data_IF_419290745484
#
_entry.id   IF_419290745484
#
_cell.length_a   1.000
_cell.length_b   1.000
_cell.length_c   1.000
_cell.angle_alpha   90.00
_cell.angle_beta   90.00
_cell.angle_gamma   90.00
#
_symmetry.space_group_name_H-M   'P 1'
#
loop_
_entity.id
_entity.type
_entity.pdbx_description
1 polymer ?
#
# COMPACT_ATOMS: atom_id res chain seq x y z
N UNK A 1 0.51 15.46 8.61
CA UNK A 1 0.81 13.77 9.02
C UNK A 1 2.40 13.68 8.85
N UNK A 2 2.92 12.99 9.88
CA UNK A 2 3.98 12.15 9.63
C UNK A 2 3.75 11.52 7.80
N UNK A 3 5.18 11.01 7.60
CA UNK A 3 4.24 10.76 5.83
C UNK A 3 4.22 9.26 6.22
N UNK A 4 4.95 8.48 6.86
CA UNK A 4 4.78 6.88 7.49
C UNK A 4 3.35 6.55 7.86
N UNK A 5 2.56 7.46 9.44
CA UNK A 5 1.29 7.61 9.09
C UNK A 5 0.61 7.54 8.40
N UNK A 6 0.53 8.08 7.04
CA UNK A 6 -0.14 8.58 6.07
C UNK A 6 0.07 6.73 5.13
N UNK A 7 1.27 6.63 5.11
CA UNK A 7 1.40 5.43 4.28
C UNK A 7 0.88 4.23 4.77
N UNK A 8 0.96 4.23 6.27
CA UNK A 8 0.02 2.88 7.35
C UNK A 8 -1.25 3.18 7.39
N UNK A 9 -2.06 4.42 7.36
CA UNK A 9 -3.49 4.81 7.20
C UNK A 9 -4.03 4.37 5.91
N UNK A 10 -3.49 4.92 5.23
CA UNK A 10 -3.98 4.63 3.53
C UNK A 10 -4.08 2.92 2.72
N UNK A 11 -2.91 1.99 3.41
CA UNK A 11 -2.98 0.52 3.88
C UNK A 11 -4.43 0.09 4.10
N UNK A 12 -4.44 0.38 5.16
CA UNK A 12 -5.29 -0.31 5.78
C UNK A 12 -6.87 0.35 5.51
N UNK A 13 -7.17 1.28 5.52
CA UNK A 13 -8.23 1.88 4.85
C UNK A 13 -8.36 1.20 3.36
N UNK A 14 -7.51 1.04 2.18
CA UNK A 14 -7.70 0.46 0.98
C UNK A 14 -7.83 -0.64 1.48
N UNK A 15 -7.31 -1.71 2.34
CA UNK A 15 -7.28 -3.33 2.66
C UNK A 15 -9.03 -3.31 2.35
N UNK A 16 -8.99 -2.53 3.91
CA UNK A 16 -10.75 -2.82 4.70
C UNK A 16 -11.70 -2.57 3.28
N UNK A 17 -11.36 -1.40 2.33
CA UNK A 17 -12.26 -1.17 1.43
C UNK A 17 -12.31 -2.54 0.07
N UNK A 18 -11.46 -2.35 -0.09
CA UNK A 18 -11.07 -3.56 -1.03
C UNK A 18 -11.55 -5.33 -0.58
N UNK A 19 -11.47 -5.52 1.28
CA UNK A 19 -11.95 -6.65 1.71
C UNK A 19 -13.81 -6.29 1.32
N UNK A 20 -14.02 -5.11 1.53
CA UNK A 20 -15.58 -4.64 1.68
C UNK A 20 -15.84 -5.21 0.43
N UNK A 21 -15.61 -4.24 -0.34
CA UNK A 21 -16.55 -4.28 -1.87
C UNK A 21 -15.86 -5.72 -2.28
N UNK A 22 -15.18 -6.83 -2.25
CA UNK A 22 -14.70 -7.81 -2.94
C UNK A 22 -16.22 -8.43 -2.26
N UNK A 23 -16.07 -8.91 -0.83
CA UNK A 23 -17.56 -9.20 -0.11
C UNK A 23 -18.89 -8.70 -0.91
N UNK A 24 -18.94 -7.89 -1.02
CA UNK A 24 -20.49 -7.24 -1.78
C UNK A 24 -20.17 -7.72 -2.81
N UNK A 25 -19.54 -7.86 -3.40
CA UNK A 25 -19.17 -8.32 -5.06
C UNK A 25 -19.60 -9.90 -4.90
N UNK A 26 -19.06 -10.66 -3.90
CA UNK A 26 -19.53 -12.27 -4.15
C UNK A 26 -20.73 -12.21 -3.66
N UNK A 27 -21.47 -11.65 -2.45
CA UNK A 27 -23.08 -11.55 -2.22
C UNK A 27 -23.59 -10.57 -3.39
N UNK A 28 -23.47 -10.72 -4.25
CA UNK A 28 -24.39 -9.79 -5.70
C UNK A 28 -25.29 -8.77 -5.20
N UNK A 29 -24.14 -8.36 -4.33
CA UNK A 29 -25.06 -6.98 -3.74
C UNK A 29 -25.23 -5.85 -4.75
N UNK A 30 -26.06 -4.90 -4.92
CA UNK A 30 -26.49 -3.82 -5.29
C UNK A 30 -25.37 -2.72 -5.40
N UNK A 31 -24.31 -1.86 -5.74
CA UNK A 31 -23.35 -1.02 -5.66
C UNK A 31 -21.96 -1.54 -5.63
N UNK A 32 -22.01 -2.64 -5.24
CA UNK A 32 -20.15 -3.83 -4.70
C UNK A 32 -19.46 -3.35 -5.86
N UNK A 33 -19.39 -2.89 -7.26
CA UNK A 33 -18.59 -2.38 -8.10
C UNK A 33 -18.20 -1.52 -7.81
N UNK A 34 -19.04 -0.09 -7.00
CA UNK A 34 -18.38 0.93 -6.75
C UNK A 34 -17.64 0.89 -5.51
N UNK A 35 -17.85 0.40 -4.93
CA UNK A 35 -17.05 0.34 -3.39
C UNK A 35 -15.98 -0.47 -3.86
N UNK A 36 -15.96 -1.74 -4.71
CA UNK A 36 -14.22 -2.16 -5.22
C UNK A 36 -13.71 -1.01 -5.57
N UNK A 37 -14.33 -0.31 -6.79
CA UNK A 37 -13.58 0.66 -7.30
C UNK A 37 -12.62 1.47 -6.61
N UNK A 38 -13.68 2.47 -5.53
CA UNK A 38 -12.65 3.22 -4.22
C UNK A 38 -12.03 2.42 -3.26
N UNK A 39 -11.76 1.22 -3.10
CA UNK A 39 -10.68 0.29 -3.00
C UNK A 39 -9.63 0.14 -3.21
N UNK A 40 -9.87 0.27 -5.06
CA UNK A 40 -8.75 0.34 -5.72
C UNK A 40 -7.77 1.30 -5.94
N UNK A 41 -8.40 2.52 -5.88
CA UNK A 41 -8.05 3.76 -5.82
C UNK A 41 -7.58 4.09 -4.24
N UNK A 42 -8.06 3.86 -3.42
CA UNK A 42 -6.95 3.91 -2.28
C UNK A 42 -5.84 3.00 -2.36
N UNK A 43 -5.82 2.18 -2.67
CA UNK A 43 -4.77 0.77 -2.95
C UNK A 43 -3.74 1.89 -4.00
N UNK A 44 -3.67 2.86 -5.21
CA UNK A 44 -3.35 3.11 -5.80
C UNK A 44 -2.33 4.19 -5.41
N UNK A 45 -3.46 5.00 -4.40
CA UNK A 45 -2.59 5.95 -3.40
C UNK A 45 -1.64 5.46 -2.51
N UNK A 46 -2.20 4.49 -1.99
CA UNK A 46 -1.04 3.64 -0.72
C UNK A 46 0.29 3.44 -1.74
N UNK A 47 0.17 2.70 -2.98
CA UNK A 47 1.60 2.61 -3.51
C UNK A 47 1.97 3.45 -3.75
N UNK A 48 1.92 5.00 -4.16
CA UNK A 48 2.14 6.00 -5.26
C UNK A 48 3.01 7.01 -3.90
N UNK A 49 2.27 6.96 -2.79
CA UNK A 49 3.48 7.03 -1.43
C UNK A 49 3.80 6.28 -0.75
N UNK A 50 3.94 4.83 -0.57
CA UNK A 50 4.65 3.95 -0.59
C UNK A 50 6.25 3.86 -1.15
N UNK A 51 5.78 3.94 -2.64
CA UNK A 51 7.03 4.30 -3.58
C UNK A 51 7.82 5.30 -3.51
N UNK A 52 7.25 6.43 -3.31
CA UNK A 52 7.54 7.73 -2.71
C UNK A 52 9.00 7.46 -1.73
N UNK A 53 7.94 7.20 -0.14
CA UNK A 53 8.82 6.58 0.51
C UNK A 53 10.26 5.97 0.66
N UNK A 54 10.17 5.29 -0.45
CA UNK A 54 11.05 3.84 -0.88
C UNK A 54 11.96 4.51 -1.54
N UNK A 55 12.00 5.40 -2.50
CA UNK A 55 12.55 6.07 -3.44
C UNK A 55 13.46 7.58 -2.57
N UNK A 56 12.86 7.78 -1.72
CA UNK A 56 13.39 9.11 -0.85
C UNK A 56 14.86 8.60 0.22
N UNK A 57 14.45 7.09 0.38
CA UNK A 57 15.75 6.62 1.43
C UNK A 57 16.76 6.75 0.86
N UNK A 58 17.71 7.30 1.47
CA UNK A 58 19.14 7.63 1.68
C UNK A 58 20.18 6.00 2.16
N UNK A 59 19.43 5.68 3.04
CA UNK A 59 19.79 3.76 3.09
C UNK A 59 20.35 3.11 2.18
N UNK A 60 18.80 2.60 1.03
CA UNK A 60 19.11 1.61 0.37
C UNK A 60 19.44 1.89 -0.64
N UNK A 61 20.03 0.83 -1.65
CA UNK A 61 20.63 0.70 -2.80
C UNK A 61 19.17 1.17 -3.99
N UNK A 62 19.85 1.33 -5.27
CA UNK A 62 19.18 1.32 -6.19
C UNK A 62 18.56 0.14 -6.58
N UNK A 63 19.12 -0.64 -6.50
CA UNK A 63 18.43 -2.30 -6.60
C UNK A 63 17.78 -2.86 -5.67
N UNK A 64 17.90 -2.66 -5.08
CA UNK A 64 16.59 -2.29 -3.44
C UNK A 64 15.47 -1.61 -3.96
N UNK A 65 15.79 -0.41 -3.85
CA UNK A 65 14.49 0.13 -4.73
C UNK A 65 13.85 -0.30 -5.45
N UNK A 66 14.51 -0.51 -6.92
CA UNK A 66 14.20 -1.08 -8.06
C UNK A 66 13.21 -2.35 -7.55
N UNK A 67 13.74 -3.28 -6.50
CA UNK A 67 13.05 -4.41 -6.11
C UNK A 67 11.72 -3.99 -5.63
N UNK A 68 11.83 -3.17 -4.43
CA UNK A 68 10.34 -2.45 -3.48
C UNK A 68 9.44 -2.11 -4.96
N UNK A 69 9.83 -1.45 -5.83
CA UNK A 69 9.05 -0.66 -6.54
C UNK A 69 7.89 -1.73 -7.29
N UNK A 70 8.68 -2.93 -7.89
CA UNK A 70 8.08 -3.72 -8.18
C UNK A 70 7.32 -4.47 -7.67
N UNK A 71 7.62 -5.28 -6.26
CA UNK A 71 6.75 -5.35 -5.44
C UNK A 71 5.62 -4.94 -5.30
N UNK A 72 5.60 -3.44 -4.91
CA UNK A 72 4.40 -2.57 -4.70
C UNK A 72 3.57 -2.58 -5.83
N UNK A 73 3.81 -2.83 -7.02
CA UNK A 73 3.13 -2.80 -8.64
C UNK A 73 2.36 -3.93 -8.50
N UNK A 74 3.21 -4.85 -8.47
CA UNK A 74 2.52 -6.04 -8.86
C UNK A 74 1.88 -7.36 -7.72
N UNK A 75 2.23 -6.62 -6.15
CA UNK A 75 2.33 -7.87 -5.42
C UNK A 75 1.86 -6.14 -3.81
N UNK A 76 0.97 -5.22 -4.87
CA UNK A 76 0.95 -4.33 -3.59
C UNK A 76 0.18 -4.65 -2.06
N UNK A 77 -0.84 -6.24 -2.40
CA UNK A 77 -1.28 -6.09 -0.80
C UNK A 77 -0.53 -6.81 0.15
N UNK A 78 -0.24 -8.20 -0.34
CA UNK A 78 1.80 -8.90 0.78
C UNK A 78 2.36 -7.47 0.61
N UNK A 79 3.17 -6.83 -0.44
CA UNK A 79 4.01 -6.09 -0.04
C UNK A 79 3.85 -5.24 0.79
N UNK A 80 2.69 -4.64 0.81
CA UNK A 80 1.99 -3.40 1.88
C UNK A 80 2.23 -3.97 2.90
N UNK A 81 2.14 -5.46 3.69
CA UNK A 81 1.92 -5.91 4.81
C UNK A 81 3.40 -6.20 5.16
N UNK A 82 4.61 -6.62 4.35
CA UNK A 82 5.96 -6.61 4.53
C UNK A 82 6.58 -5.36 4.78
N UNK A 83 5.91 -4.69 4.20
CA UNK A 83 6.98 -3.19 3.72
C UNK A 83 6.29 -2.26 5.75
N UNK A 84 4.76 -2.69 6.02
CA UNK A 84 4.95 -1.95 7.03
C UNK A 84 5.34 -2.80 8.74
N UNK A 85 5.71 -3.67 8.37
CA UNK A 85 5.80 -4.98 10.04
C UNK A 85 6.89 -4.48 9.94
N UNK A 86 7.77 -5.23 8.51
CA UNK A 86 9.17 -5.03 8.58
C UNK A 86 9.95 -3.72 7.78
N UNK A 87 9.98 -3.85 6.87
CA UNK A 87 10.54 -3.27 5.53
C UNK A 87 10.84 -1.37 5.73
N UNK A 88 9.73 -0.74 6.56
CA UNK A 88 9.62 0.55 7.05
C UNK A 88 10.99 0.90 7.84
N UNK A 89 10.81 0.07 9.13
CA UNK A 89 11.74 0.41 10.30
C UNK A 89 13.05 0.60 9.82
N UNK A 90 13.55 -0.54 8.70
CA UNK A 90 15.08 -0.69 8.05
C UNK A 90 14.46 0.40 6.96
N UNK A 91 13.66 0.94 6.37
CA UNK A 91 14.05 2.02 4.96
C UNK A 91 13.66 3.50 5.97
N UNK A 92 13.44 3.45 6.58
CA UNK A 92 12.66 4.94 7.44
C UNK A 92 13.43 5.31 8.96
N UNK A 93 14.08 4.33 9.71
CA UNK A 93 14.53 5.05 10.22
C UNK A 93 15.63 6.07 10.52
N UNK A 94 15.32 6.96 11.02
CA UNK A 94 16.55 7.95 10.73
C UNK A 94 17.04 7.06 12.45
N UNK A 95 18.66 8.00 12.48
CA UNK A 95 19.22 7.85 13.58
C UNK A 95 18.11 8.73 15.30
#
# INVERSE_FOLDING_TARGET
MKLGTVVTTSFIVGLILTLVGAYLKITHSEGAGTWLCIGIIASLVFIGTAIYEVRSSTRINTAEKNMWTLAFIFFSGITGLVYILMGRKRITANP
#
